data_IF_191609367554
#
_entry.id   IF_191609367554
#
_cell.length_a   1.000
_cell.length_b   1.000
_cell.length_c   1.000
_cell.angle_alpha   90.00
_cell.angle_beta   90.00
_cell.angle_gamma   90.00
#
_symmetry.space_group_name_H-M   'P 1'
#
loop_
_entity.id
_entity.type
_entity.pdbx_description
1 polymer ?
#
# COMPACT_ATOMS: atom_id res chain seq x y z
N UNK A 1 12.10 -16.50 8.76
CA UNK A 1 12.37 -14.59 8.75
C UNK A 1 10.99 -14.14 7.83
N UNK A 2 9.89 -13.86 7.58
CA UNK A 2 8.72 -13.66 7.08
C UNK A 2 9.27 -12.66 5.80
N UNK A 3 8.89 -13.20 4.42
CA UNK A 3 9.15 -12.41 3.19
C UNK A 3 8.00 -11.57 3.05
N UNK A 4 8.16 -10.52 2.65
CA UNK A 4 7.10 -9.38 1.90
C UNK A 4 7.31 -8.76 0.53
N UNK A 5 5.87 -8.51 0.17
CA UNK A 5 6.34 -7.11 -1.00
C UNK A 5 5.11 -6.26 0.31
N UNK A 6 6.25 -4.71 -0.60
CA UNK A 6 5.15 -3.99 0.26
C UNK A 6 5.21 -2.64 -1.08
N UNK A 7 3.85 -3.09 -1.72
CA UNK A 7 3.69 -2.20 -2.73
C UNK A 7 2.83 -0.63 -2.25
N UNK A 8 3.40 0.18 -3.14
CA UNK A 8 2.67 1.65 -2.73
C UNK A 8 2.35 2.44 -3.77
N UNK A 9 1.43 3.47 -3.65
CA UNK A 9 0.30 4.25 -4.59
C UNK A 9 0.54 5.64 -4.21
N UNK A 10 1.00 6.42 -5.05
CA UNK A 10 0.55 7.95 -5.24
C UNK A 10 -0.61 8.51 -5.76
N UNK A 11 -1.01 9.32 -4.86
CA UNK A 11 -2.26 10.18 -5.63
C UNK A 11 -1.87 11.31 -5.37
N UNK A 12 -2.29 11.89 -6.35
CA UNK A 12 -1.87 13.94 -6.33
C UNK A 12 -3.55 14.47 -5.31
N UNK A 13 -4.60 13.57 -5.27
CA UNK A 13 -5.57 14.77 -4.57
C UNK A 13 -6.54 13.11 -3.71
N UNK A 14 -6.58 13.43 -2.32
CA UNK A 14 -7.45 12.95 -1.59
C UNK A 14 -8.42 13.88 -1.26
N UNK A 15 -9.92 14.09 -1.57
CA UNK A 15 -10.86 14.01 -1.43
C UNK A 15 -12.17 13.76 -1.20
N UNK A 16 -13.30 13.10 -0.49
CA UNK A 16 -14.04 12.91 0.01
C UNK A 16 -15.40 13.34 -0.17
N UNK A 17 -15.20 14.51 -1.02
CA UNK A 17 -16.43 15.40 -1.70
C UNK A 17 -15.95 16.88 -2.03
N UNK A 18 -16.17 17.92 -3.02
CA UNK A 18 -15.81 19.07 -3.09
C UNK A 18 -15.30 19.94 -1.82
N UNK A 19 -14.43 20.87 -2.34
CA UNK A 19 -13.83 21.63 -1.02
C UNK A 19 -13.35 20.92 0.40
N UNK A 20 -13.23 19.35 0.44
CA UNK A 20 -12.51 18.91 1.68
C UNK A 20 -11.16 18.19 0.95
N UNK A 21 -10.93 17.57 2.17
CA UNK A 21 -9.66 16.61 1.44
C UNK A 21 -8.09 17.62 1.67
N UNK A 22 -7.00 16.82 1.20
CA UNK A 22 -5.90 17.55 0.74
C UNK A 22 -5.37 17.16 -0.50
N UNK A 23 -4.29 17.88 -1.11
CA UNK A 23 -3.75 17.14 -2.38
C UNK A 23 -2.72 16.21 -1.39
N UNK A 24 -2.48 15.48 -2.13
CA UNK A 24 -1.57 14.10 -1.91
C UNK A 24 -1.66 13.41 -1.31
N UNK A 25 -1.75 12.01 -1.23
CA UNK A 25 -1.93 10.83 -0.99
C UNK A 25 -0.88 9.77 -0.83
N UNK A 26 -0.57 9.02 0.06
CA UNK A 26 0.61 8.09 -0.30
C UNK A 26 -0.40 6.34 0.34
N UNK A 27 -0.85 5.50 -0.56
CA UNK A 27 -1.44 4.16 0.25
C UNK A 27 -0.60 3.01 -0.35
N UNK A 28 -0.42 1.66 1.03
CA UNK A 28 0.60 1.04 0.78
C UNK A 28 -0.88 -0.49 0.89
N UNK A 29 0.20 -1.63 0.48
CA UNK A 29 -0.68 -2.65 1.14
C UNK A 29 1.04 -3.49 1.05
N UNK A 30 0.84 -4.62 2.81
CA UNK A 30 2.27 -5.20 2.90
C UNK A 30 1.60 -6.51 2.35
N UNK A 31 2.44 -7.31 1.28
CA UNK A 31 1.65 -8.68 1.56
C UNK A 31 2.89 -9.70 2.03
N UNK A 32 2.70 -10.35 3.33
CA UNK A 32 3.08 -11.26 3.77
C UNK A 32 3.39 -12.79 2.84
N UNK A 33 4.67 -13.33 2.50
CA UNK A 33 5.19 -14.47 2.14
C UNK A 33 5.21 -15.25 3.02
N UNK A 34 5.21 -16.57 2.62
CA UNK A 34 5.80 -17.51 3.70
C UNK A 34 7.20 -17.99 2.99
N UNK A 35 7.25 -18.23 2.44
CA UNK A 35 8.25 -18.12 1.19
C UNK A 35 8.96 -17.03 0.46
N UNK A 36 10.15 -16.70 0.13
CA UNK A 36 10.58 -15.56 -0.70
C UNK A 36 10.68 -16.14 -2.06
N UNK A 37 10.88 -17.71 -2.34
CA UNK A 37 11.12 -18.38 -4.08
C UNK A 37 9.57 -18.91 -4.26
N UNK A 38 8.53 -18.81 -3.56
CA UNK A 38 6.92 -19.53 -4.31
C UNK A 38 6.38 -18.60 -4.75
N UNK A 39 5.65 -18.83 -5.82
CA UNK A 39 4.94 -18.16 -6.73
C UNK A 39 3.63 -18.35 -6.70
N UNK A 40 3.27 -19.44 -5.77
CA UNK A 40 1.73 -19.98 -5.68
C UNK A 40 0.93 -18.80 -5.01
N UNK A 41 -0.29 -18.63 -5.04
CA UNK A 41 -1.63 -17.95 -4.05
C UNK A 41 -1.24 -18.84 -2.98
N UNK A 42 -1.00 -19.74 -2.58
CA UNK A 42 -1.10 -20.29 -1.13
C UNK A 42 -0.02 -19.72 -0.22
N UNK A 43 0.86 -19.03 -1.01
CA UNK A 43 2.29 -18.66 -0.61
C UNK A 43 1.97 -17.13 0.30
N UNK A 44 1.24 -16.83 -0.14
CA UNK A 44 0.42 -15.51 0.81
C UNK A 44 0.31 -16.16 2.23
N UNK A 45 0.63 -15.27 2.83
CA UNK A 45 0.05 -15.30 4.07
C UNK A 45 -0.96 -14.51 5.08
N UNK A 46 -0.51 -12.99 4.83
CA UNK A 46 -1.87 -11.89 4.87
C UNK A 46 -1.34 -11.01 4.08
N UNK A 47 -2.61 -10.14 3.70
CA UNK A 47 -2.88 -8.92 3.06
C UNK A 47 -2.91 -8.02 3.74
N UNK A 48 -2.20 -6.73 4.07
CA UNK A 48 -2.44 -5.53 5.34
C UNK A 48 -2.35 -4.45 3.91
N UNK A 49 -3.43 -3.56 3.76
CA UNK A 49 -3.78 -2.71 2.96
C UNK A 49 -3.50 -1.53 4.70
N UNK A 50 -3.22 -0.30 4.06
CA UNK A 50 -3.12 0.99 4.80
C UNK A 50 -4.38 1.81 4.79
N UNK A 51 -4.72 2.10 6.13
CA UNK A 51 -5.79 2.76 6.43
C UNK A 51 -5.52 3.94 7.19
N UNK A 52 -5.79 5.02 6.96
CA UNK A 52 -5.59 6.11 7.82
C UNK A 52 -4.23 6.12 8.56
N UNK A 53 -3.31 5.51 8.79
CA UNK A 53 -1.81 5.31 9.33
C UNK A 53 -1.92 4.24 10.17
N UNK A 54 -2.72 3.54 10.09
CA UNK A 54 -2.86 1.90 10.24
C UNK A 54 -3.35 0.70 9.18
N UNK A 55 -3.03 -0.27 9.60
CA UNK A 55 -2.60 -1.47 8.45
C UNK A 55 -3.72 -2.50 8.90
N UNK A 56 -4.73 -2.74 7.96
CA UNK A 56 -5.63 -4.05 8.35
C UNK A 56 -5.03 -5.36 7.97
N UNK A 57 -4.56 -5.94 8.73
CA UNK A 57 -3.94 -7.28 8.02
C UNK A 57 -4.96 -8.47 7.98
N UNK A 58 -5.46 -9.17 6.99
CA UNK A 58 -6.08 -10.10 6.97
C UNK A 58 -5.25 -11.27 6.56
N UNK A 59 -5.18 -12.43 7.10
CA UNK A 59 -4.91 -14.10 7.05
C UNK A 59 -6.02 -14.83 6.09
N UNK A 60 -7.17 -14.25 6.48
CA UNK A 60 -8.50 -14.90 5.33
C UNK A 60 -8.91 -13.63 4.83
N UNK A 61 -10.17 -14.61 4.14
CA UNK A 61 -10.87 -13.19 3.27
C UNK A 61 -10.85 -11.99 2.67
N UNK A 62 -9.30 -12.10 1.73
CA UNK A 62 -9.01 -11.26 0.87
C UNK A 62 -9.31 -12.40 -0.69
N UNK A 63 -9.26 -11.57 -1.62
CA UNK A 63 -9.38 -12.36 -2.90
C UNK A 63 -8.83 -12.14 -3.83
N UNK A 64 -8.30 -13.47 -4.50
CA UNK A 64 -7.17 -13.08 -5.90
C UNK A 64 -7.58 -13.30 -7.27
N UNK A 65 -7.17 -12.30 -7.77
CA UNK A 65 -6.98 -12.28 -9.18
C UNK A 65 -5.99 -12.90 -9.42
N UNK A 66 -5.91 -14.40 -10.04
CA UNK A 66 -4.32 -15.07 -10.01
C UNK A 66 -3.83 -15.31 -9.05
N UNK A 67 -2.90 -14.74 -8.60
CA UNK A 67 -2.06 -13.92 -7.56
C UNK A 67 -2.04 -13.06 -7.07
N UNK A 68 -2.80 -12.10 -7.47
CA UNK A 68 -2.48 -10.82 -7.19
C UNK A 68 -3.66 -10.43 -6.33
N UNK A 69 -3.74 -9.85 -5.01
CA UNK A 69 -4.71 -9.85 -3.96
C UNK A 69 -5.37 -8.58 -4.70
N UNK A 70 -6.69 -8.61 -4.42
CA UNK A 70 -7.59 -7.04 -4.95
C UNK A 70 -7.70 -6.49 -4.02
N UNK A 71 -7.44 -5.31 -4.59
CA UNK A 71 -7.45 -3.93 -3.60
C UNK A 71 -8.29 -2.98 -4.15
N UNK A 72 -8.91 -1.94 -3.45
CA UNK A 72 -10.09 -0.86 -3.83
C UNK A 72 -9.56 0.49 -2.95
N UNK A 73 -9.50 1.44 -3.79
CA UNK A 73 -9.28 2.65 -2.89
C UNK A 73 -10.42 3.18 -2.69
N UNK A 74 -11.48 3.37 -1.65
CA UNK A 74 -12.37 3.83 -1.21
C UNK A 74 -12.64 4.96 -0.24
N UNK A 75 -13.90 5.92 -0.30
CA UNK A 75 -13.95 6.88 0.65
C UNK A 75 -14.78 6.16 1.95
N UNK A 76 -14.56 6.68 3.12
CA UNK A 76 -14.66 6.17 4.62
C UNK A 76 -15.66 7.45 5.04
N UNK A 77 -16.76 8.00 4.17
CA UNK A 77 -17.26 9.30 5.11
C UNK A 77 -17.58 9.09 6.52
N UNK A 78 -17.22 10.02 7.13
CA UNK A 78 -16.46 11.68 6.65
C UNK A 78 -15.27 11.83 6.75
N UNK A 79 -14.52 10.81 6.77
CA UNK A 79 -12.91 10.90 6.62
C UNK A 79 -12.43 10.67 5.29
N UNK A 80 -11.32 10.84 5.20
CA UNK A 80 -11.00 10.44 3.86
C UNK A 80 -10.98 9.15 3.49
N UNK A 81 -10.24 8.82 2.04
CA UNK A 81 -9.99 7.63 0.99
C UNK A 81 -8.94 6.54 2.01
N UNK A 82 -9.14 5.18 1.84
CA UNK A 82 -8.18 4.03 2.59
C UNK A 82 -7.94 3.31 1.58
N UNK A 83 -7.51 2.28 1.91
CA UNK A 83 -6.99 0.87 1.01
C UNK A 83 -7.73 0.29 1.72
N UNK A 84 -8.85 -1.02 1.03
CA UNK A 84 -9.75 -1.79 2.01
C UNK A 84 -9.48 -3.37 0.59
N UNK A 85 -9.86 -4.47 1.24
CA UNK A 85 -10.02 -5.64 0.20
C UNK A 85 -11.30 -5.18 -0.34
N UNK A 86 -11.34 -6.16 -1.80
CA UNK A 86 -12.71 -6.24 -2.63
C UNK A 86 -13.11 -7.74 -3.42
N UNK A 87 -13.83 -7.79 -4.05
CA UNK A 87 -13.96 -8.87 -4.86
C UNK A 87 -13.75 -8.25 -5.88
N UNK A 88 -14.15 -6.88 -6.44
CA UNK A 88 -14.03 -6.40 -7.81
C UNK A 88 -12.61 -6.39 -8.65
N UNK A 89 -12.49 -6.88 -9.73
CA UNK A 89 -11.50 -7.04 -10.53
C UNK A 89 -11.19 -5.65 -11.23
N UNK A 90 -10.28 -4.49 -10.48
CA UNK A 90 -10.10 -3.67 -10.97
C UNK A 90 -8.80 -3.88 -12.61
N UNK A 91 -8.33 -2.29 -12.75
CA UNK A 91 -6.86 -1.87 -13.34
C UNK A 91 -5.72 -2.97 -12.76
N UNK A 92 -5.04 -3.04 -13.77
CA UNK A 92 -3.65 -3.10 -12.99
C UNK A 92 -2.90 -2.34 -13.53
N UNK A 93 -1.94 -1.66 -12.68
CA UNK A 93 -0.67 -0.50 -12.85
C UNK A 93 0.76 -1.11 -12.86
N UNK A 94 1.73 -0.78 -13.56
CA UNK A 94 3.01 -1.05 -13.50
C UNK A 94 3.56 -0.94 -12.31
N UNK A 95 4.36 -1.40 -12.20
CA UNK A 95 5.44 -1.81 -10.80
C UNK A 95 6.70 -1.65 -11.37
N UNK A 96 7.70 -0.36 -10.58
CA UNK A 96 8.83 -0.34 -10.21
C UNK A 96 9.24 -0.38 -8.80
N UNK A 97 10.12 -1.55 -9.23
CA UNK A 97 11.05 -1.63 -8.07
C UNK A 97 11.74 -1.01 -7.03
N UNK A 98 12.06 -0.43 -6.61
CA UNK A 98 12.83 0.41 -5.89
C UNK A 98 14.34 0.35 -6.27
N UNK A 99 14.76 -0.45 -6.13
CA UNK A 99 15.94 -0.55 -6.65
C UNK A 99 16.39 -0.44 -8.30
N UNK A 100 15.46 -0.43 -9.28
CA UNK A 100 14.87 0.16 -10.58
C UNK A 100 14.77 1.87 -10.67
N UNK A 101 14.70 1.98 -9.33
CA UNK A 101 14.29 3.88 -9.74
C UNK A 101 15.39 4.71 -9.87
N UNK A 102 15.45 5.41 -10.82
CA UNK A 102 16.59 6.78 -10.69
C UNK A 102 16.90 7.13 -9.58
N UNK A 103 18.01 7.59 -9.41
CA UNK A 103 18.59 8.11 -8.16
C UNK A 103 18.45 9.80 -7.70
N UNK A 104 17.75 10.63 -8.69
CA UNK A 104 16.78 11.72 -8.68
C UNK A 104 15.56 10.86 -8.10
N UNK A 105 14.47 10.29 -8.28
CA UNK A 105 13.35 9.85 -8.03
C UNK A 105 13.66 9.18 -6.41
N UNK A 106 14.54 8.21 -6.26
CA UNK A 106 14.66 7.69 -4.77
C UNK A 106 15.08 9.06 -3.91
N UNK A 107 15.98 10.28 -4.29
CA UNK A 107 16.46 11.30 -3.42
C UNK A 107 15.06 12.32 -3.46
N UNK A 108 14.46 12.07 -4.44
CA UNK A 108 13.10 12.85 -4.40
C UNK A 108 11.70 12.49 -2.75
N UNK A 109 11.81 10.92 -3.11
CA UNK A 109 10.95 10.21 -2.67
C UNK A 109 11.49 10.52 -1.12
N UNK A 110 12.50 10.25 -0.66
CA UNK A 110 13.14 10.34 0.56
C UNK A 110 12.93 12.01 1.05
N UNK A 111 12.88 12.84 1.21
CA UNK A 111 13.31 14.59 0.85
C UNK A 111 11.87 15.31 0.39
N UNK A 112 10.94 15.30 -0.11
CA UNK A 112 9.72 15.84 -0.50
C UNK A 112 8.81 15.70 0.78
N UNK A 113 8.48 16.91 0.87
CA UNK A 113 7.45 17.09 2.18
C UNK A 113 6.40 17.38 1.25
N UNK A 114 5.34 16.16 1.63
CA UNK A 114 3.93 15.81 0.84
C UNK A 114 2.83 16.64 1.64
N UNK A 115 3.13 17.25 2.82
CA UNK A 115 2.37 18.38 3.78
C UNK A 115 1.48 17.43 4.48
N UNK A 116 0.25 17.14 4.17
CA UNK A 116 -0.75 16.08 4.34
C UNK A 116 -0.72 14.50 4.72
N UNK A 117 0.88 14.65 4.03
CA UNK A 117 0.83 12.65 3.34
C UNK A 117 1.83 12.47 2.97
N UNK A 118 2.12 11.41 3.78
CA UNK A 118 3.75 10.83 4.12
C UNK A 118 4.30 9.22 3.01
N UNK A 119 5.37 9.28 2.43
CA UNK A 119 6.34 8.41 1.72
C UNK A 119 6.18 7.31 2.82
N UNK A 120 4.99 5.96 2.40
CA UNK A 120 5.21 5.06 3.31
C UNK A 120 6.56 4.15 3.65
N UNK A 121 7.70 4.57 2.50
CA UNK A 121 8.39 3.19 2.14
C UNK A 121 9.45 3.82 1.84
N UNK A 122 9.68 5.30 2.34
CA UNK A 122 11.25 5.96 2.55
C UNK A 122 11.95 5.65 4.13
N UNK A 123 13.18 5.53 4.44
CA UNK A 123 13.75 5.30 5.63
C UNK A 123 13.67 5.13 6.72
N UNK A 124 12.86 6.41 7.09
CA UNK A 124 12.12 7.03 8.08
C UNK A 124 11.04 6.08 8.45
N UNK A 125 10.60 5.84 8.03
CA UNK A 125 9.25 5.58 8.02
C UNK A 125 8.77 3.91 7.52
N UNK A 126 9.72 3.08 6.88
CA UNK A 126 9.87 1.75 6.09
C UNK A 126 9.64 1.11 7.19
N UNK A 127 10.71 1.07 8.43
CA UNK A 127 10.42 0.02 9.42
C UNK A 127 9.10 -0.17 10.20
N UNK A 128 8.66 1.34 10.77
CA UNK A 128 7.69 1.76 11.12
C UNK A 128 6.14 1.04 11.05
N UNK A 129 6.07 1.11 9.73
CA UNK A 129 4.94 0.79 9.00
C UNK A 129 5.24 -1.16 8.72
N UNK A 130 6.59 -1.81 8.49
CA UNK A 130 6.54 -2.81 8.38
C UNK A 130 5.88 -3.44 10.32
N UNK A 131 6.49 -2.61 11.13
CA UNK A 131 6.33 -3.40 12.42
C UNK A 131 4.69 -2.90 12.84
N UNK A 132 4.25 -2.07 12.08
CA UNK A 132 2.64 -1.76 12.08
C UNK A 132 1.57 -2.72 11.56
N UNK A 133 2.26 -3.47 10.24
CA UNK A 133 1.30 -4.56 9.58
C UNK A 133 1.79 -5.61 10.19
N UNK A 134 1.21 -6.00 11.39
CA UNK A 134 2.03 -7.31 12.13
C UNK A 134 0.15 -8.22 11.41
N UNK A 135 0.35 -9.18 11.85
CA UNK A 135 -1.20 -10.45 12.11
C UNK A 135 -0.98 -11.73 13.03
#
# INVERSE_FOLDING_TARGET
MDKLTFSNRYMPKDSPSDGLGHRHEWEGVVVWLKSATSTAASNIAAVCPSAHGDWNCATSGYTLSGTKPLIEYKSTWPVNHQLGLTTAVGGTQPLIAWESLPTAAKNALQTTDFVAATVPFKDSTFTNNLAAATF
#
